data_IF_914707143188
#
_entry.id   IF_914707143188
#
_cell.length_a   1.000
_cell.length_b   1.000
_cell.length_c   1.000
_cell.angle_alpha   90.00
_cell.angle_beta   90.00
_cell.angle_gamma   90.00
#
_symmetry.space_group_name_H-M   'P 1'
#
loop_
_entity.id
_entity.type
_entity.pdbx_description
1 polymer ?
#
# COMPACT_ATOMS: atom_id res chain seq x y z
N UNK A 1 -18.17 -56.04 11.92
CA UNK A 1 -19.43 -55.89 12.44
C UNK A 1 -19.81 -54.93 12.19
N UNK A 2 -21.66 -54.73 11.64
CA UNK A 2 -22.55 -54.03 11.53
C UNK A 2 -23.23 -53.62 12.45
N UNK A 3 -23.20 -52.00 13.08
CA UNK A 3 -24.98 -51.60 13.86
C UNK A 3 -24.54 -50.09 14.09
N UNK A 4 -24.63 -49.09 13.39
CA UNK A 4 -25.59 -48.07 13.23
C UNK A 4 -26.72 -48.51 14.22
N UNK A 5 -26.80 -47.21 14.95
CA UNK A 5 -28.22 -46.50 16.21
C UNK A 5 -27.92 -44.98 16.01
N UNK A 6 -29.01 -44.14 14.90
CA UNK A 6 -29.67 -43.19 14.70
C UNK A 6 -30.67 -43.55 16.23
N UNK A 7 -30.71 -42.11 17.21
CA UNK A 7 -31.97 -41.51 17.42
C UNK A 7 -31.43 -40.29 18.79
N UNK A 8 -31.70 -39.56 18.93
CA UNK A 8 -33.18 -38.97 18.95
C UNK A 8 -33.01 -37.20 18.69
N UNK A 9 -33.83 -37.09 18.10
CA UNK A 9 -34.33 -35.02 18.41
C UNK A 9 -34.61 -34.74 19.58
N UNK A 10 -34.62 -33.78 19.89
CA UNK A 10 -34.98 -32.98 21.03
C UNK A 10 -34.83 -31.37 20.63
N UNK A 11 -36.06 -30.83 20.48
CA UNK A 11 -36.54 -29.20 20.83
C UNK A 11 -36.00 -28.40 22.27
N UNK A 12 -35.80 -27.13 21.51
CA UNK A 12 -35.71 -26.08 22.94
C UNK A 12 -35.68 -24.85 22.40
N UNK A 13 -35.94 -24.14 21.43
CA UNK A 13 -37.43 -22.75 21.84
C UNK A 13 -37.03 -21.70 22.97
N UNK A 14 -36.26 -21.06 22.32
CA UNK A 14 -36.33 -19.45 22.68
C UNK A 14 -36.04 -19.03 24.21
N UNK A 15 -35.72 -18.03 24.00
CA UNK A 15 -35.89 -16.66 25.03
C UNK A 15 -34.31 -16.20 25.28
N UNK A 16 -33.33 -15.04 24.96
CA UNK A 16 -34.94 -13.50 24.84
C UNK A 16 -33.32 -12.49 25.12
N UNK A 17 -33.69 -11.52 24.02
CA UNK A 17 -32.98 -10.52 23.78
C UNK A 17 -32.26 -9.95 25.30
N UNK A 18 -31.12 -9.56 25.34
CA UNK A 18 -30.68 -8.83 26.05
C UNK A 18 -30.06 -7.30 25.73
N UNK A 19 -30.95 -6.31 26.69
CA UNK A 19 -30.32 -5.08 26.62
C UNK A 19 -29.96 -4.23 25.86
N UNK A 20 -30.50 -3.32 25.40
CA UNK A 20 -29.76 -1.93 25.08
C UNK A 20 -28.53 -1.40 26.24
N UNK A 21 -27.59 -1.08 25.73
CA UNK A 21 -27.08 -0.18 27.09
C UNK A 21 -26.52 1.34 26.28
N UNK A 22 -27.78 1.99 25.98
CA UNK A 22 -27.87 3.49 26.09
C UNK A 22 -26.97 4.15 26.58
N UNK A 23 -26.18 4.74 25.76
CA UNK A 23 -25.02 6.09 26.12
C UNK A 23 -25.00 7.22 24.99
N UNK A 24 -26.13 8.18 25.13
CA UNK A 24 -26.01 9.20 24.27
C UNK A 24 -24.75 10.17 24.99
N UNK A 25 -23.89 9.85 24.71
CA UNK A 25 -23.37 11.08 24.50
C UNK A 25 -23.64 12.73 23.65
N UNK A 26 -23.94 13.69 24.44
CA UNK A 26 -24.68 14.82 23.60
C UNK A 26 -23.03 15.25 23.59
N UNK A 27 -23.09 14.74 22.42
CA UNK A 27 -21.68 16.81 21.50
C UNK A 27 -22.42 17.57 21.12
N UNK A 28 -21.75 18.94 21.30
CA UNK A 28 -22.04 20.04 20.93
C UNK A 28 -21.95 20.40 20.16
N UNK A 29 -22.72 20.24 18.85
CA UNK A 29 -22.41 20.43 17.34
C UNK A 29 -22.22 22.29 17.19
N UNK A 30 -21.75 22.55 17.58
CA UNK A 30 -22.06 24.43 17.83
C UNK A 30 -20.40 24.70 17.43
N UNK A 31 -19.30 24.90 17.05
CA UNK A 31 -19.17 25.04 16.11
C UNK A 31 -17.27 24.35 15.98
N UNK A 32 -17.60 23.72 14.56
CA UNK A 32 -16.26 24.23 13.55
C UNK A 32 -16.34 23.64 12.53
N UNK A 33 -15.99 24.56 11.43
CA UNK A 33 -16.00 25.07 10.24
C UNK A 33 -14.48 24.27 9.96
N UNK A 34 -14.94 22.63 9.70
CA UNK A 34 -13.84 21.93 9.14
C UNK A 34 -14.20 21.22 7.89
N UNK A 35 -14.33 21.66 6.95
CA UNK A 35 -14.40 20.32 5.79
C UNK A 35 -13.37 19.21 5.86
N UNK A 36 -13.97 18.45 6.74
CA UNK A 36 -13.19 17.38 6.81
C UNK A 36 -13.34 16.65 5.41
N UNK A 37 -12.77 16.38 4.76
CA UNK A 37 -12.81 16.00 3.29
C UNK A 37 -13.59 14.15 3.92
N UNK A 38 -14.68 13.77 3.83
CA UNK A 38 -15.41 12.65 3.29
C UNK A 38 -14.59 11.40 3.25
N UNK A 39 -14.34 10.49 4.16
CA UNK A 39 -13.63 9.18 3.89
C UNK A 39 -13.67 9.04 2.76
N UNK A 40 -12.90 8.54 1.99
CA UNK A 40 -12.68 7.96 0.39
C UNK A 40 -12.95 6.66 0.58
N UNK A 41 -14.18 5.89 -0.27
CA UNK A 41 -14.49 4.55 0.53
C UNK A 41 -13.46 3.97 -0.53
N UNK A 42 -13.21 2.72 -0.31
CA UNK A 42 -12.28 1.78 -0.46
C UNK A 42 -12.35 1.40 -1.96
N UNK A 43 -13.87 1.71 -2.55
CA UNK A 43 -13.69 1.35 -3.68
C UNK A 43 -13.78 2.74 -4.77
N UNK A 44 -13.66 3.40 -3.87
CA UNK A 44 -13.49 4.78 -4.99
C UNK A 44 -11.84 5.30 -5.13
N UNK A 45 -10.98 4.26 -4.11
CA UNK A 45 -9.31 4.99 -4.45
C UNK A 45 -9.22 4.15 -5.97
N UNK A 46 -8.31 4.56 -6.77
CA UNK A 46 -8.13 4.40 -7.97
C UNK A 46 -6.78 3.18 -8.30
N UNK A 47 -7.15 2.14 -9.29
CA UNK A 47 -5.98 1.38 -9.32
C UNK A 47 -4.72 1.87 -9.98
N UNK A 48 -4.98 2.66 -10.47
CA UNK A 48 -3.71 3.64 -11.23
C UNK A 48 -3.67 4.92 -10.78
N UNK A 49 -3.03 6.16 -10.91
CA UNK A 49 -3.37 7.61 -11.10
C UNK A 49 -3.24 7.85 -12.36
N UNK A 50 -4.19 8.50 -12.85
CA UNK A 50 -4.05 8.98 -14.39
C UNK A 50 -3.40 10.68 -14.29
N UNK A 51 -3.18 10.83 -15.44
CA UNK A 51 -2.68 12.64 -15.45
C UNK A 51 -3.23 13.69 -14.87
N UNK A 52 -4.66 13.86 -14.60
CA UNK A 52 -5.61 14.69 -14.17
C UNK A 52 -5.86 14.04 -12.86
N UNK A 53 -5.81 13.36 -12.29
CA UNK A 53 -6.24 12.78 -10.93
C UNK A 53 -6.31 13.98 -9.81
N UNK A 54 -7.14 14.33 -9.28
CA UNK A 54 -6.72 15.07 -8.10
C UNK A 54 -5.94 14.58 -6.48
N UNK A 55 -6.49 13.38 -6.59
CA UNK A 55 -5.65 12.35 -5.98
C UNK A 55 -4.51 12.68 -5.97
N UNK A 56 -3.57 13.64 -4.76
CA UNK A 56 -1.79 13.54 -4.89
C UNK A 56 -1.17 12.33 -4.49
N UNK A 57 -0.21 11.90 -5.15
CA UNK A 57 0.86 10.76 -5.21
C UNK A 57 1.34 9.99 -4.15
N UNK A 58 1.12 11.17 -2.93
CA UNK A 58 1.94 11.80 -1.63
C UNK A 58 0.68 10.66 -0.77
N UNK A 59 -0.69 11.23 -1.02
CA UNK A 59 -1.46 10.63 -0.46
C UNK A 59 -2.00 8.86 -0.81
N UNK A 60 -2.00 8.80 -1.91
CA UNK A 60 -2.52 7.73 -3.07
C UNK A 60 -1.94 6.75 -2.24
N UNK A 61 -0.59 6.45 -2.22
CA UNK A 61 0.52 5.62 -1.80
C UNK A 61 0.32 4.88 -0.48
N UNK A 62 -0.12 5.75 0.34
CA UNK A 62 -0.81 4.84 1.81
C UNK A 62 -2.30 4.16 1.25
N UNK A 63 -3.21 5.25 0.85
CA UNK A 63 -4.22 4.42 -0.09
C UNK A 63 -4.62 3.30 -0.95
N UNK A 64 -3.06 2.69 -1.24
CA UNK A 64 -3.30 1.65 -2.23
C UNK A 64 -2.02 0.79 -1.87
N UNK A 65 -0.80 0.73 -1.28
CA UNK A 65 0.25 0.52 -0.90
C UNK A 65 -0.43 -1.03 -0.18
N UNK A 66 0.11 -1.83 -0.14
CA UNK A 66 -0.17 -3.26 0.21
C UNK A 66 -0.11 -2.89 1.50
N UNK A 67 1.30 -2.69 1.92
CA UNK A 67 2.15 -2.67 3.27
C UNK A 67 1.25 -1.51 3.95
N UNK A 68 0.54 -0.30 3.54
CA UNK A 68 0.15 0.22 4.22
C UNK A 68 -1.00 0.14 4.44
N UNK A 69 -1.61 -0.71 3.39
CA UNK A 69 -3.30 -1.59 4.40
C UNK A 69 -2.89 -2.60 5.33
N UNK A 70 -1.64 -2.94 5.60
CA UNK A 70 -1.23 -3.73 6.69
C UNK A 70 -0.70 -2.99 7.93
N UNK A 71 -0.57 -1.90 8.18
CA UNK A 71 -0.35 -0.60 9.00
C UNK A 71 0.81 -0.17 9.13
N UNK A 72 1.85 -0.30 7.72
CA UNK A 72 2.79 0.56 7.46
C UNK A 72 2.23 2.46 7.21
N UNK A 73 2.42 3.14 8.72
CA UNK A 73 1.98 4.68 8.04
C UNK A 73 3.15 5.21 8.21
N UNK A 74 4.06 5.87 7.05
CA UNK A 74 4.78 6.89 7.04
C UNK A 74 3.79 8.36 7.43
N UNK A 75 4.81 9.58 7.70
CA UNK A 75 4.72 10.68 7.49
C UNK A 75 3.96 11.19 5.67
N UNK A 76 3.30 12.25 5.79
CA UNK A 76 3.07 12.75 4.93
C UNK A 76 4.27 13.27 4.10
N UNK A 77 5.13 14.17 5.06
CA UNK A 77 6.12 15.42 4.48
C UNK A 77 7.59 14.39 3.84
N UNK A 78 7.68 12.69 4.83
CA UNK A 78 8.63 12.09 4.06
C UNK A 78 8.21 11.72 3.19
N UNK A 79 6.82 10.99 2.77
CA UNK A 79 6.13 10.65 1.47
C UNK A 79 6.39 11.75 0.08
N UNK A 80 6.49 13.15 0.33
CA UNK A 80 6.53 13.90 -1.01
C UNK A 80 7.92 13.94 -1.12
N UNK A 81 8.74 14.21 0.35
CA UNK A 81 10.44 14.74 0.10
C UNK A 81 10.94 13.05 -0.93
N UNK A 82 10.73 11.88 -0.69
CA UNK A 82 11.22 10.96 -1.14
C UNK A 82 10.75 10.83 -2.69
N UNK A 83 9.13 11.07 -2.89
CA UNK A 83 8.65 11.42 -4.27
C UNK A 83 9.45 12.36 -4.99
N UNK A 84 9.94 13.46 -4.12
CA UNK A 84 10.72 14.69 -5.18
C UNK A 84 11.96 14.67 -5.70
N UNK A 85 12.80 13.93 -4.47
CA UNK A 85 13.55 13.20 -4.95
C UNK A 85 14.07 12.22 -5.76
N UNK A 86 13.33 11.10 -5.57
CA UNK A 86 12.84 10.13 -6.95
C UNK A 86 12.83 10.78 -8.04
N UNK A 87 12.03 11.94 -8.29
CA UNK A 87 11.45 12.96 -9.70
C UNK A 87 12.99 13.47 -10.43
N UNK A 88 13.23 13.65 -9.09
CA UNK A 88 14.91 14.67 -10.06
C UNK A 88 15.87 13.42 -10.10
N UNK A 89 15.83 12.55 -9.48
CA UNK A 89 16.98 11.14 -9.43
C UNK A 89 16.60 10.42 -10.92
N UNK A 90 15.26 10.42 -11.27
CA UNK A 90 14.91 9.55 -12.00
C UNK A 90 14.24 10.26 -13.78
N UNK A 91 14.29 11.47 -13.38
CA UNK A 91 14.00 12.20 -14.38
C UNK A 91 11.99 11.73 -14.80
N UNK A 92 11.67 11.18 -13.67
CA UNK A 92 10.01 11.05 -14.06
C UNK A 92 9.38 11.61 -12.73
N UNK A 93 7.95 12.33 -13.17
CA UNK A 93 6.87 12.52 -12.70
C UNK A 93 6.69 12.25 -10.97
N UNK A 94 6.45 12.41 -10.09
CA UNK A 94 5.85 12.14 -8.70
C UNK A 94 4.70 10.74 -8.86
N UNK A 95 4.00 10.95 -9.79
CA UNK A 95 2.76 10.41 -10.03
C UNK A 95 3.43 9.37 -10.78
N UNK A 96 4.07 9.04 -11.73
CA UNK A 96 4.61 8.04 -12.11
C UNK A 96 5.59 6.94 -11.40
N UNK A 97 6.31 7.85 -10.65
CA UNK A 97 6.96 7.22 -9.46
C UNK A 97 6.00 6.44 -8.82
N UNK A 98 5.32 6.92 -8.43
CA UNK A 98 4.27 6.07 -7.35
C UNK A 98 3.41 5.15 -8.18
N UNK A 99 2.96 5.60 -9.14
CA UNK A 99 2.42 4.21 -9.79
C UNK A 99 3.46 3.08 -10.19
N UNK A 100 4.42 3.51 -10.75
CA UNK A 100 5.34 1.69 -10.81
C UNK A 100 5.89 1.63 -9.24
N UNK A 101 5.99 2.03 -8.14
CA UNK A 101 6.47 1.56 -7.34
C UNK A 101 5.10 0.62 -6.55
N UNK A 102 3.79 0.67 -6.60
CA UNK A 102 3.05 0.14 -6.23
C UNK A 102 2.47 -1.19 -7.35
N UNK A 103 2.98 -0.74 -8.47
CA UNK A 103 3.31 -1.68 -9.28
C UNK A 103 4.22 -2.69 -9.02
N UNK A 104 4.98 -2.38 -8.84
CA UNK A 104 6.13 -3.31 -8.26
C UNK A 104 5.80 -4.00 -7.17
N UNK A 105 5.45 -3.57 -6.06
CA UNK A 105 4.70 -4.10 -4.69
C UNK A 105 4.03 -5.28 -4.91
N UNK A 106 2.80 -4.75 -6.14
CA UNK A 106 1.59 -5.61 -6.15
C UNK A 106 2.90 -7.26 -6.62
N UNK A 107 3.68 -6.60 -7.69
CA UNK A 107 4.27 -7.79 -8.48
C UNK A 107 5.06 -8.65 -7.80
N UNK A 108 5.81 -7.68 -6.51
CA UNK A 108 6.46 -8.65 -5.20
C UNK A 108 5.42 -9.59 -4.50
N UNK A 109 4.82 -9.04 -4.35
CA UNK A 109 3.47 -9.80 -3.07
C UNK A 109 3.11 -11.20 -4.02
N UNK A 110 2.56 -10.89 -5.34
CA UNK A 110 2.21 -12.50 -6.29
C UNK A 110 3.10 -12.93 -6.21
N UNK A 111 4.36 -12.88 -5.71
CA UNK A 111 5.54 -14.35 -5.92
C UNK A 111 5.78 -14.41 -4.32
N UNK A 112 5.14 -13.98 -3.40
CA UNK A 112 4.71 -13.91 -1.72
C UNK A 112 6.13 -13.13 -1.08
N UNK A 113 6.70 -12.17 -1.43
CA UNK A 113 7.87 -10.83 -1.33
C UNK A 113 7.12 -9.73 -0.70
N UNK A 114 7.06 -9.29 0.17
CA UNK A 114 6.49 -8.73 1.13
C UNK A 114 7.84 -6.70 0.84
N UNK A 115 7.07 -5.70 0.46
CA UNK A 115 8.35 -4.92 0.30
C UNK A 115 6.68 -3.52 0.24
N UNK A 116 7.33 -2.78 0.60
CA UNK A 116 6.02 -1.69 0.76
C UNK A 116 6.57 -1.04 -0.97
N UNK A 117 5.65 0.32 -1.48
CA UNK A 117 6.01 1.30 -2.68
C UNK A 117 7.17 2.09 -2.05
N UNK A 118 6.72 2.38 -0.53
CA UNK A 118 7.28 3.41 0.24
C UNK A 118 8.48 2.96 0.30
N UNK A 119 8.91 2.08 0.88
CA UNK A 119 10.37 1.72 1.08
C UNK A 119 11.30 1.24 -0.10
N UNK A 120 10.35 1.08 -1.40
CA UNK A 120 10.89 0.42 -2.74
C UNK A 120 11.30 2.07 -3.25
N UNK A 121 10.67 3.28 -3.04
CA UNK A 121 11.15 4.69 -3.73
C UNK A 121 12.21 4.91 -2.90
N UNK A 122 12.23 4.47 -1.65
CA UNK A 122 13.13 4.93 -0.67
C UNK A 122 14.70 4.86 -1.32
N UNK A 123 14.74 3.41 -1.19
CA UNK A 123 15.85 2.35 -1.54
C UNK A 123 16.55 2.43 -2.87
N UNK A 124 15.58 2.49 -3.38
CA UNK A 124 15.91 3.28 -4.78
C UNK A 124 16.96 4.87 -5.19
N UNK A 125 16.23 5.50 -4.37
CA UNK A 125 17.01 7.25 -4.37
C UNK A 125 18.29 6.99 -3.58
N UNK A 126 18.44 5.91 -2.88
CA UNK A 126 19.44 6.18 -2.32
C UNK A 126 20.83 5.27 -2.79
N UNK A 127 20.76 4.78 -3.96
CA UNK A 127 21.65 4.53 -4.91
C UNK A 127 22.53 5.41 -5.30
N UNK A 128 23.86 5.20 -4.97
CA UNK A 128 24.48 6.25 -5.78
C UNK A 128 24.86 6.01 -7.47
N UNK A 129 23.49 6.12 -7.94
CA UNK A 129 23.43 6.25 -9.48
C UNK A 129 22.53 7.22 -10.12
N UNK A 130 22.75 8.79 -9.53
CA UNK A 130 22.39 9.97 -9.98
C UNK A 130 23.29 10.00 -11.55
N UNK A 131 22.41 10.53 -12.60
CA UNK A 131 22.42 10.69 -13.77
C UNK A 131 22.75 9.67 -14.36
N UNK A 132 22.56 8.34 -13.99
CA UNK A 132 22.35 7.00 -14.89
C UNK A 132 21.59 7.49 -16.01
N UNK A 133 21.28 6.83 -17.07
CA UNK A 133 20.53 7.11 -18.31
C UNK A 133 19.25 6.14 -18.05
N UNK A 134 19.15 5.57 -17.23
CA UNK A 134 18.09 4.68 -16.49
C UNK A 134 16.94 5.61 -15.67
N UNK A 135 15.72 5.35 -16.58
CA UNK A 135 14.33 5.76 -15.47
C UNK A 135 13.88 4.99 -14.58
N UNK A 136 12.99 4.95 -13.32
CA UNK A 136 12.83 4.74 -12.38
C UNK A 136 12.11 3.03 -13.12
N UNK A 137 11.23 3.19 -14.01
CA UNK A 137 10.90 1.80 -14.64
C UNK A 137 11.89 0.92 -14.84
N UNK A 138 12.92 1.20 -15.34
CA UNK A 138 14.27 0.20 -15.44
C UNK A 138 14.72 -0.16 -13.96
N UNK A 139 14.89 0.53 -13.17
CA UNK A 139 15.24 0.06 -12.15
C UNK A 139 13.97 -1.18 -11.27
N UNK A 140 12.69 -0.56 -11.47
CA UNK A 140 11.43 -1.65 -11.33
C UNK A 140 11.80 -3.19 -11.75
N UNK A 141 12.33 -3.22 -13.10
CA UNK A 141 12.25 -4.22 -13.87
C UNK A 141 13.77 -5.29 -13.39
N UNK A 142 14.51 -4.35 -13.19
CA UNK A 142 15.73 -4.79 -13.23
C UNK A 142 15.61 -5.34 -11.61
N UNK A 143 15.06 -5.12 -10.55
CA UNK A 143 14.67 -5.68 -8.93
C UNK A 143 13.95 -6.80 -9.55
N UNK A 144 12.88 -6.63 -9.83
CA UNK A 144 11.70 -7.66 -10.15
C UNK A 144 12.54 -9.03 -10.47
N UNK A 145 13.51 -8.99 -11.68
CA UNK A 145 13.99 -9.63 -12.25
C UNK A 145 14.94 -10.56 -11.44
N UNK A 146 15.33 -9.98 -10.85
CA UNK A 146 16.69 -10.29 -9.54
C UNK A 146 15.58 -10.82 -8.16
N UNK A 147 14.41 -10.49 -8.25
CA UNK A 147 13.94 -11.14 -6.94
C UNK A 147 13.04 -12.04 -7.14
N UNK A 148 12.05 -12.57 -8.11
CA UNK A 148 11.59 -13.10 -8.94
C UNK A 148 12.54 -14.49 -9.32
N UNK A 149 13.95 -14.37 -9.06
CA UNK A 149 14.74 -16.08 -9.21
C UNK A 149 15.17 -16.10 -7.56
N UNK A 150 14.50 -15.46 -6.47
CA UNK A 150 14.90 -15.56 -5.05
C UNK A 150 16.11 -14.53 -4.56
N UNK A 151 16.78 -14.31 -4.99
CA UNK A 151 18.05 -13.34 -4.57
C UNK A 151 17.35 -12.48 -3.37
N UNK A 152 18.00 -11.96 -2.39
CA UNK A 152 17.73 -11.26 -1.35
C UNK A 152 18.15 -9.98 -1.52
N UNK A 153 16.56 -8.71 -0.89
CA UNK A 153 16.86 -7.43 -1.19
C UNK A 153 18.22 -6.83 -1.57
N UNK A 154 19.25 -7.12 -0.17
CA UNK A 154 20.48 -6.30 -0.31
C UNK A 154 21.46 -6.92 -1.94
N UNK A 155 21.07 -7.75 -2.20
CA UNK A 155 21.59 -8.50 -3.68
C UNK A 155 21.53 -7.70 -4.70
N UNK A 156 19.98 -8.17 -4.74
CA UNK A 156 19.62 -6.97 -5.64
C UNK A 156 19.68 -5.42 -5.90
N UNK A 157 19.73 -4.65 -4.82
CA UNK A 157 20.29 -3.01 -4.41
C UNK A 157 21.68 -3.08 -4.81
N UNK A 158 22.18 -3.92 -4.81
CA UNK A 158 23.87 -3.95 -4.94
C UNK A 158 24.12 -4.52 -6.54
N UNK A 159 23.05 -4.87 -6.98
CA UNK A 159 23.58 -5.12 -8.75
C UNK A 159 22.71 -3.71 -9.05
N UNK A 160 21.92 -3.62 -8.91
CA UNK A 160 20.73 -2.02 -9.16
C UNK A 160 22.49 -0.86 -9.22
N UNK A 161 22.72 -0.57 -8.22
CA UNK A 161 24.06 0.11 -7.83
C UNK A 161 25.20 -0.01 -8.59
N UNK A 162 25.16 -0.74 -9.80
CA UNK A 162 26.39 -1.28 -10.69
C UNK A 162 25.83 -0.88 -12.11
N UNK A 163 24.33 -0.36 -12.35
CA UNK A 163 24.09 0.57 -13.32
C UNK A 163 24.24 1.70 -13.80
N UNK A 164 24.88 1.99 -15.06
CA UNK A 164 25.98 2.82 -15.21
C UNK A 164 25.24 3.86 -16.54
#
# INVERSE_FOLDING_TARGET
MKTRIRFILCLLFISLLSACGDNEEEYDLTASDSTVPSPIEKDDIPQWLEPYDSLAPEDWLILRSAAALRGEVTDREHRIEILQHASHHFRESPRMIANRAVQLEDMLLEIGIEESAVSLIDMFTHLPTEGTPHNFSAYCQYYFNIRAKGYHQGYALTQLSKLK
#
